data_IF_834284163658
#
_entry.id   IF_834284163658
#
_cell.length_a   1.000
_cell.length_b   1.000
_cell.length_c   1.000
_cell.angle_alpha   90.00
_cell.angle_beta   90.00
_cell.angle_gamma   90.00
#
_symmetry.space_group_name_H-M   'P 1'
#
loop_
_entity.id
_entity.type
_entity.pdbx_description
1 polymer ?
#
# COMPACT_ATOMS: atom_id res chain seq x y z
N UNK A 1 -8.42 -16.99 36.80
CA UNK A 1 -8.57 -16.56 35.61
C UNK A 1 -7.45 -15.40 35.12
N UNK A 2 -6.65 -15.70 35.12
CA UNK A 2 -4.92 -14.36 34.74
C UNK A 2 -5.79 -13.23 33.97
N UNK A 3 -6.10 -12.26 34.15
CA UNK A 3 -6.20 -11.42 32.79
C UNK A 3 -5.29 -11.12 31.63
N UNK A 4 -5.66 -10.94 30.70
CA UNK A 4 -4.81 -10.58 29.74
C UNK A 4 -4.01 -9.49 29.54
N UNK A 5 -2.87 -9.76 29.91
CA UNK A 5 -2.08 -8.60 30.33
C UNK A 5 -1.42 -7.62 28.95
N UNK A 6 -2.40 -6.63 28.46
CA UNK A 6 -2.20 -5.89 27.33
C UNK A 6 -0.74 -5.07 27.35
N UNK A 7 0.21 -5.40 26.52
CA UNK A 7 1.36 -5.19 27.17
C UNK A 7 0.93 -3.27 26.44
N UNK A 8 1.87 -2.63 27.58
CA UNK A 8 1.63 -1.13 27.82
C UNK A 8 1.75 -0.58 26.30
N UNK A 9 2.96 -0.99 25.38
CA UNK A 9 3.20 -0.71 24.40
C UNK A 9 2.43 -0.85 22.96
N UNK A 10 1.40 -2.04 23.07
CA UNK A 10 0.49 -2.23 21.93
C UNK A 10 -0.45 -1.02 21.33
N UNK A 11 -0.08 -0.94 19.94
CA UNK A 11 -0.93 -0.14 19.78
C UNK A 11 -2.72 -0.82 19.61
N UNK A 12 -3.12 0.78 20.08
CA UNK A 12 -4.98 0.40 19.93
C UNK A 12 -6.00 1.02 18.31
N UNK A 13 -6.75 0.38 18.48
CA UNK A 13 -7.59 1.15 17.36
C UNK A 13 -7.78 2.62 17.37
N UNK A 14 -7.49 3.14 18.05
CA UNK A 14 -7.62 4.35 18.07
C UNK A 14 -6.75 5.21 17.92
N UNK A 15 -4.84 4.58 18.15
CA UNK A 15 -3.42 5.31 17.87
C UNK A 15 -3.32 5.56 16.43
N UNK A 16 -3.86 5.06 15.32
CA UNK A 16 -4.09 4.99 14.00
C UNK A 16 -5.01 5.56 13.37
N UNK A 17 -5.06 7.03 13.25
CA UNK A 17 -6.10 7.87 12.93
C UNK A 17 -6.50 7.34 11.24
N UNK A 18 -5.53 6.98 10.37
CA UNK A 18 -5.61 6.97 9.32
C UNK A 18 -6.51 5.77 9.32
N UNK A 19 -6.18 4.12 10.13
CA UNK A 19 -6.59 3.27 9.98
C UNK A 19 -8.38 3.39 10.67
N UNK A 20 -8.81 4.41 11.31
CA UNK A 20 -9.79 4.78 11.49
C UNK A 20 -10.73 5.04 10.75
N UNK A 21 -10.04 6.74 9.83
CA UNK A 21 -10.77 6.97 8.78
C UNK A 21 -10.85 5.91 7.65
N UNK A 22 -9.86 5.05 7.30
CA UNK A 22 -10.62 4.19 6.14
C UNK A 22 -11.14 2.91 6.66
N UNK A 23 -11.50 2.80 7.78
CA UNK A 23 -12.67 1.60 8.48
C UNK A 23 -14.03 2.17 8.22
N UNK A 24 -13.90 3.59 9.07
CA UNK A 24 -15.10 4.13 8.55
C UNK A 24 -15.24 4.99 7.06
N UNK A 25 -15.03 4.99 6.06
CA UNK A 25 -14.44 5.46 4.80
C UNK A 25 -15.48 4.20 4.28
N UNK A 26 -14.49 3.19 4.56
CA UNK A 26 -15.16 1.92 3.62
C UNK A 26 -16.22 1.38 4.29
N UNK A 27 -17.04 1.18 5.44
CA UNK A 27 -18.18 0.96 5.89
C UNK A 27 -19.21 1.92 4.94
N UNK A 28 -18.83 2.89 5.36
CA UNK A 28 -19.64 4.06 4.71
C UNK A 28 -20.04 4.03 3.57
N UNK A 29 -19.33 3.64 1.96
CA UNK A 29 -19.18 3.33 0.99
C UNK A 29 -19.49 1.79 0.64
N UNK A 30 -19.70 1.35 1.88
CA UNK A 30 -19.61 -0.28 1.53
C UNK A 30 -18.72 -0.74 0.73
N UNK A 31 -17.66 -0.43 1.00
CA UNK A 31 -16.72 -0.88 0.16
C UNK A 31 -15.48 -2.33 0.23
N UNK A 32 -16.08 -2.53 1.52
CA UNK A 32 -16.07 -3.85 2.10
C UNK A 32 -16.40 -5.05 0.97
N UNK A 33 -18.08 -4.19 0.74
CA UNK A 33 -18.53 -5.62 -0.26
C UNK A 33 -18.00 -5.87 -1.58
N UNK A 34 -17.77 -4.63 -2.08
CA UNK A 34 -16.24 -4.97 -3.01
C UNK A 34 -15.04 -5.45 -3.37
N UNK A 35 -14.39 -5.17 -1.80
CA UNK A 35 -13.17 -5.93 -1.54
C UNK A 35 -13.14 -7.01 -1.27
N UNK A 36 -14.45 -7.65 -0.79
CA UNK A 36 -14.88 -9.37 -0.67
C UNK A 36 -14.95 -10.06 -2.15
N UNK A 37 -15.51 -9.30 -2.90
CA UNK A 37 -16.26 -9.84 -4.22
C UNK A 37 -14.48 -10.22 -4.88
N UNK A 38 -13.29 -9.17 -4.69
CA UNK A 38 -12.17 -9.15 -5.72
C UNK A 38 -11.46 -10.12 -4.62
N UNK A 39 -11.45 -10.62 -3.10
CA UNK A 39 -10.03 -11.09 -2.48
C UNK A 39 -11.06 -12.57 -3.00
N UNK A 40 -12.27 -12.72 -3.27
CA UNK A 40 -13.00 -14.35 -3.29
C UNK A 40 -12.70 -14.24 -4.63
N UNK A 41 -12.36 -13.66 -5.51
CA UNK A 41 -12.33 -14.20 -7.38
C UNK A 41 -14.16 -14.36 -7.39
N UNK A 42 -15.08 -13.83 -6.28
CA UNK A 42 -16.28 -13.39 -6.68
C UNK A 42 -16.93 -12.79 -7.68
N UNK A 43 -18.41 -12.88 -7.94
CA UNK A 43 -19.11 -12.16 -8.46
C UNK A 43 -19.82 -11.15 -7.66
N UNK A 44 -20.28 -9.84 -7.97
CA UNK A 44 -20.88 -8.70 -7.36
C UNK A 44 -22.32 -9.25 -7.89
N UNK A 45 -23.52 -8.70 -6.82
CA UNK A 45 -24.75 -9.23 -7.44
C UNK A 45 -24.55 -7.94 -7.28
N UNK A 46 -25.69 -7.23 -8.69
CA UNK A 46 -25.63 -5.91 -9.63
C UNK A 46 -24.76 -4.75 -8.68
N UNK A 47 -23.89 -4.81 -9.58
CA UNK A 47 -22.90 -4.02 -9.94
C UNK A 47 -23.07 -2.27 -9.92
N UNK A 48 -24.30 -2.57 -10.83
CA UNK A 48 -24.63 -1.12 -11.65
C UNK A 48 -25.14 -0.46 -10.55
N UNK A 49 -26.23 -1.12 -9.72
CA UNK A 49 -26.36 -0.67 -8.27
C UNK A 49 -25.57 -0.66 -7.53
N UNK A 50 -24.49 -0.98 -6.84
CA UNK A 50 -23.39 -0.79 -6.38
C UNK A 50 -22.99 0.59 -6.53
N UNK A 51 -22.51 0.57 -7.72
CA UNK A 51 -21.48 1.80 -8.49
C UNK A 51 -22.34 2.85 -7.99
N UNK A 52 -24.09 3.23 -8.45
CA UNK A 52 -25.15 4.31 -8.23
C UNK A 52 -25.26 4.78 -7.08
N UNK A 53 -24.95 3.44 -5.61
CA UNK A 53 -25.17 3.37 -4.05
C UNK A 53 -23.36 4.68 -3.82
N UNK A 54 -22.62 4.11 -4.55
CA UNK A 54 -21.50 4.65 -4.47
C UNK A 54 -21.10 5.78 -4.61
N UNK A 55 -21.77 6.52 -5.78
CA UNK A 55 -21.29 7.43 -6.46
C UNK A 55 -21.89 8.43 -5.28
N UNK A 56 -23.39 8.36 -4.90
CA UNK A 56 -24.05 8.89 -3.94
C UNK A 56 -23.13 9.03 -2.96
N UNK A 57 -22.65 8.16 -2.21
CA UNK A 57 -21.61 8.15 -1.17
C UNK A 57 -20.48 9.22 -0.85
N UNK A 58 -19.92 8.95 -2.40
CA UNK A 58 -18.57 9.77 -2.69
C UNK A 58 -19.30 11.04 -2.27
N UNK A 59 -20.34 11.53 -2.78
CA UNK A 59 -20.74 13.19 -2.93
C UNK A 59 -21.27 13.15 -1.08
N UNK A 60 -21.86 12.27 -0.36
CA UNK A 60 -21.96 12.40 1.13
C UNK A 60 -20.96 12.88 1.74
N UNK A 61 -19.71 11.89 1.84
CA UNK A 61 -18.58 12.14 2.48
C UNK A 61 -17.87 13.27 1.93
N UNK A 62 -17.95 13.99 0.44
CA UNK A 62 -17.07 15.04 0.36
C UNK A 62 -17.68 16.15 0.00
N UNK A 63 -18.71 16.53 -0.18
CA UNK A 63 -19.45 17.79 -0.33
C UNK A 63 -20.33 18.01 1.04
N UNK A 64 -20.68 16.85 1.48
CA UNK A 64 -21.40 17.32 2.67
C UNK A 64 -21.00 16.77 4.36
N UNK A 65 -19.47 16.46 4.10
CA UNK A 65 -18.75 16.10 5.09
C UNK A 65 -18.95 15.27 6.19
N UNK A 66 -19.96 14.32 5.70
CA UNK A 66 -20.93 13.60 6.96
C UNK A 66 -19.60 12.23 7.47
N UNK A 67 -18.70 12.39 7.06
CA UNK A 67 -17.60 11.87 8.05
C UNK A 67 -16.70 12.61 8.62
N UNK A 68 -16.74 14.07 8.71
CA UNK A 68 -15.57 14.90 9.23
C UNK A 68 -15.41 15.78 8.20
N UNK A 69 -14.58 16.86 8.87
CA UNK A 69 -13.99 17.68 8.17
C UNK A 69 -12.30 17.70 7.47
N UNK A 70 -12.22 17.85 6.17
CA UNK A 70 -10.97 17.54 5.85
C UNK A 70 -10.10 18.73 5.80
N UNK A 71 -9.92 19.57 6.14
CA UNK A 71 -9.25 20.79 6.59
C UNK A 71 -7.46 21.00 6.40
N UNK A 72 -7.11 20.03 7.56
CA UNK A 72 -6.00 19.50 7.91
C UNK A 72 -5.37 18.15 6.92
N UNK A 73 -5.94 17.67 6.61
CA UNK A 73 -5.58 16.40 5.64
C UNK A 73 -6.23 15.98 4.83
N UNK A 74 -6.22 17.19 4.08
CA UNK A 74 -6.73 17.36 2.07
C UNK A 74 -6.30 16.49 1.44
N UNK A 75 -5.12 17.20 1.06
CA UNK A 75 -4.48 16.24 0.24
C UNK A 75 -3.94 14.98 0.21
N UNK A 76 -3.84 14.43 1.64
CA UNK A 76 -4.40 13.12 2.13
C UNK A 76 -5.25 12.36 1.64
N UNK A 77 -6.43 12.93 1.65
CA UNK A 77 -7.51 12.35 1.43
C UNK A 77 -7.72 12.54 -0.09
N UNK A 78 -7.17 13.31 -0.57
CA UNK A 78 -7.37 13.50 -2.60
C UNK A 78 -6.54 12.06 -2.85
N UNK A 79 -5.34 11.60 -2.05
CA UNK A 79 -4.53 10.21 -2.87
C UNK A 79 -5.49 8.97 -2.52
N UNK A 80 -5.64 9.35 -1.00
CA UNK A 80 -7.35 7.84 -0.88
C UNK A 80 -7.86 7.86 -1.70
N UNK A 81 -8.82 8.79 -1.63
CA UNK A 81 -9.86 8.90 -2.95
C UNK A 81 -9.24 8.11 -4.49
N UNK A 82 -8.21 9.01 -4.77
CA UNK A 82 -7.78 8.58 -6.28
C UNK A 82 -7.16 6.90 -6.25
N UNK A 83 -6.70 6.48 -5.31
CA UNK A 83 -6.52 4.89 -4.72
C UNK A 83 -7.82 4.30 -4.94
N UNK A 84 -8.49 4.97 -4.20
CA UNK A 84 -9.83 3.88 -4.12
C UNK A 84 -10.08 3.57 -5.51
N UNK A 85 -10.52 4.81 -6.40
CA UNK A 85 -11.33 4.99 -7.53
C UNK A 85 -10.24 3.98 -8.23
N UNK A 86 -9.12 4.11 -8.81
CA UNK A 86 -8.40 3.41 -9.56
C UNK A 86 -8.39 2.15 -9.10
N UNK A 87 -8.63 1.44 -7.91
CA UNK A 87 -8.91 0.25 -7.65
C UNK A 87 -10.39 -0.31 -8.22
N UNK A 88 -11.21 0.50 -8.02
CA UNK A 88 -12.72 0.34 -8.35
C UNK A 88 -12.75 0.25 -9.73
N UNK A 89 -12.14 1.07 -10.52
CA UNK A 89 -12.17 0.86 -12.23
C UNK A 89 -11.37 -0.04 -12.32
N UNK A 90 -10.47 -0.50 -12.14
CA UNK A 90 -9.64 -1.71 -12.11
C UNK A 90 -10.26 -3.40 -11.99
N UNK A 91 -11.24 -3.37 -11.37
CA UNK A 91 -11.55 -4.45 -10.79
C UNK A 91 -12.93 -4.59 -11.40
N UNK A 92 -13.96 -3.98 -11.62
CA UNK A 92 -15.20 -3.71 -12.28
C UNK A 92 -15.45 -4.73 -13.20
N UNK A 93 -14.61 -4.79 -13.95
CA UNK A 93 -14.67 -5.56 -15.32
C UNK A 93 -14.36 -7.23 -14.95
N UNK A 94 -13.90 -7.63 -13.89
CA UNK A 94 -13.23 -8.59 -13.61
C UNK A 94 -14.43 -9.49 -12.62
N UNK A 95 -15.14 -8.54 -11.59
CA UNK A 95 -16.02 -9.08 -10.54
C UNK A 95 -17.91 -8.76 -11.11
N UNK A 96 -17.90 -8.20 -12.06
CA UNK A 96 -19.37 -7.98 -12.86
C UNK A 96 -19.78 -9.30 -13.32
N UNK A 97 -20.72 -9.48 -13.07
CA UNK A 97 -21.30 -10.81 -13.62
C UNK A 97 -21.43 -10.65 -15.19
N UNK A 98 -21.17 -11.37 -16.02
CA UNK A 98 -21.32 -11.55 -17.34
C UNK A 98 -23.07 -10.99 -18.01
N UNK A 99 -23.97 -11.25 -17.49
CA UNK A 99 -25.02 -10.89 -17.31
C UNK A 99 -25.70 -9.24 -17.68
N UNK A 100 -23.88 -8.28 -16.99
CA UNK A 100 -24.48 -6.72 -16.79
C UNK A 100 -23.34 -6.98 -17.66
N UNK A 101 -23.96 -5.52 -18.46
CA UNK A 101 -22.59 -4.66 -18.94
C UNK A 101 -21.15 -4.12 -18.19
N UNK A 102 -20.42 -4.52 -18.32
CA UNK A 102 -19.02 -3.57 -17.29
C UNK A 102 -18.61 -2.66 -18.25
N UNK A 103 -18.55 -2.58 -19.48
CA UNK A 103 -18.28 -1.02 -20.29
C UNK A 103 -19.20 0.14 -19.57
N UNK A 104 -20.32 -0.42 -19.58
CA UNK A 104 -21.64 0.43 -20.04
C UNK A 104 -21.06 1.02 -18.48
N UNK A 105 -21.04 0.29 -17.09
CA UNK A 105 -20.75 0.62 -15.73
C UNK A 105 -19.58 1.52 -15.89
N UNK A 106 -18.40 1.02 -16.51
CA UNK A 106 -17.45 1.97 -16.07
C UNK A 106 -17.77 3.52 -16.87
N UNK A 107 -18.05 3.40 -17.99
CA UNK A 107 -18.45 5.08 -19.08
C UNK A 107 -19.31 5.44 -17.78
N UNK A 108 -20.31 5.01 -17.49
CA UNK A 108 -21.13 5.65 -16.38
C UNK A 108 -20.27 6.02 -15.41
N UNK A 109 -19.79 5.56 -14.66
CA UNK A 109 -19.05 5.77 -13.66
C UNK A 109 -17.62 6.75 -13.58
N UNK A 110 -17.09 6.69 -15.13
CA UNK A 110 -16.16 7.69 -15.43
C UNK A 110 -16.82 9.12 -15.67
N UNK A 111 -18.20 9.00 -16.05
CA UNK A 111 -18.76 10.14 -16.33
C UNK A 111 -19.00 10.97 -15.36
N UNK A 112 -19.56 10.07 -14.32
CA UNK A 112 -19.33 10.61 -12.64
C UNK A 112 -18.60 11.59 -12.19
N UNK A 113 -17.43 10.50 -12.61
CA UNK A 113 -15.71 11.29 -11.86
C UNK A 113 -15.56 11.94 -12.29
N UNK A 114 -15.51 12.59 -13.49
CA UNK A 114 -14.99 13.51 -14.06
C UNK A 114 -16.14 15.06 -14.13
N UNK A 115 -17.47 15.05 -13.70
CA UNK A 115 -18.07 15.75 -12.92
C UNK A 115 -18.08 16.27 -11.85
N UNK A 116 -17.76 15.28 -10.68
CA UNK A 116 -17.20 15.39 -9.13
C UNK A 116 -16.05 16.13 -9.31
N UNK A 117 -14.92 16.07 -10.29
CA UNK A 117 -13.55 16.43 -10.03
C UNK A 117 -13.60 17.87 -10.51
N UNK A 118 -14.15 17.70 -11.59
CA UNK A 118 -14.45 19.14 -12.84
C UNK A 118 -15.56 20.12 -11.28
N UNK A 119 -15.63 19.97 -11.14
CA UNK A 119 -16.67 20.51 -10.03
C UNK A 119 -15.88 21.28 -8.74
N UNK A 120 -15.05 20.46 -8.18
CA UNK A 120 -14.47 20.86 -6.97
C UNK A 120 -12.83 21.47 -7.74
N UNK A 121 -12.75 21.46 -8.97
CA UNK A 121 -11.47 22.05 -9.81
C UNK A 121 -12.58 23.29 -9.76
N UNK A 122 -13.84 23.83 -10.06
CA UNK A 122 -14.31 25.29 -10.63
C UNK A 122 -14.35 25.82 -9.85
N UNK A 123 -15.00 24.94 -8.47
CA UNK A 123 -15.12 26.20 -7.13
C UNK A 123 -14.16 26.79 -6.64
N UNK A 124 -12.65 26.23 -7.13
CA UNK A 124 -11.59 26.41 -6.34
C UNK A 124 -11.55 26.92 -5.07
N UNK A 125 -11.27 27.69 -4.06
CA UNK A 125 -11.74 28.52 -2.75
C UNK A 125 -12.92 27.89 -1.92
N UNK A 126 -13.79 27.77 -2.99
CA UNK A 126 -15.35 27.84 -2.49
C UNK A 126 -15.38 26.55 -2.31
N UNK A 127 -14.84 25.35 -2.91
CA UNK A 127 -14.93 24.18 -2.82
C UNK A 127 -15.01 23.73 -1.09
N UNK A 128 -15.34 22.58 -0.74
CA UNK A 128 -15.67 22.00 0.52
C UNK A 128 -15.02 20.89 0.86
N UNK A 129 -14.32 20.60 -0.58
CA UNK A 129 -13.23 19.72 -0.75
C UNK A 129 -12.58 19.90 -1.85
N UNK A 130 -11.22 20.11 -2.14
CA UNK A 130 -10.68 20.30 -3.15
C UNK A 130 -9.69 19.06 -3.48
N UNK A 131 -10.11 18.44 -5.03
CA UNK A 131 -8.89 17.20 -5.07
C UNK A 131 -9.08 17.32 -6.57
N UNK A 132 -8.12 16.91 -7.38
CA UNK A 132 -7.59 16.76 -8.53
C UNK A 132 -7.81 15.33 -8.80
N UNK A 133 -7.83 14.76 -10.15
CA UNK A 133 -8.09 13.61 -10.47
C UNK A 133 -7.01 12.82 -11.18
N UNK A 134 -6.10 11.91 -10.73
CA UNK A 134 -4.54 11.31 -11.19
C UNK A 134 -5.34 9.96 -11.71
N UNK A 135 -5.40 9.97 -12.64
CA UNK A 135 -5.28 8.69 -14.02
C UNK A 135 -4.58 8.29 -13.94
N UNK A 136 -4.61 6.42 -13.12
CA UNK A 136 -3.15 5.95 -13.60
C UNK A 136 -4.20 4.48 -13.45
N UNK A 137 -3.83 3.90 -14.27
CA UNK A 137 -3.88 2.04 -14.49
C UNK A 137 -3.37 1.29 -12.96
N UNK A 138 -4.74 0.85 -12.36
CA UNK A 138 -4.37 0.50 -10.51
C UNK A 138 -2.76 -0.43 -10.78
N UNK A 139 -2.10 -0.42 -9.85
CA UNK A 139 -0.83 -1.43 -10.08
C UNK A 139 -1.01 -1.77 -8.32
N UNK A 140 -0.82 -3.11 -8.24
CA UNK A 140 -1.03 -3.56 -6.95
C UNK A 140 0.13 -2.34 -6.05
N UNK A 141 1.78 -2.22 -6.42
CA UNK A 141 2.15 -1.32 -5.40
C UNK A 141 1.26 -0.28 -5.24
N UNK A 142 0.40 0.65 -5.56
CA UNK A 142 -0.51 1.36 -4.90
C UNK A 142 -1.28 1.45 -3.98
N UNK A 143 -1.32 -0.01 -3.39
CA UNK A 143 -1.26 -0.18 -2.05
C UNK A 143 -0.29 0.40 -0.87
N UNK A 144 0.85 -0.32 -1.67
CA UNK A 144 2.11 -0.33 -0.55
C UNK A 144 2.22 1.48 -0.78
N UNK A 145 1.83 2.59 -1.75
CA UNK A 145 2.26 3.52 -1.52
C UNK A 145 1.58 4.31 -0.48
N UNK A 146 -0.05 3.95 -0.69
CA UNK A 146 -1.04 4.14 0.52
C UNK A 146 -0.65 3.80 1.91
N UNK A 147 -0.25 2.63 1.73
CA UNK A 147 0.05 2.16 3.17
C UNK A 147 1.00 2.96 3.61
N UNK A 148 2.42 3.79 2.89
CA UNK A 148 3.35 4.49 3.39
C UNK A 148 3.18 5.69 3.78
N UNK A 149 1.67 6.43 3.29
CA UNK A 149 1.26 7.62 3.10
C UNK A 149 0.42 7.50 4.30
N UNK A 150 -0.55 6.52 4.30
CA UNK A 150 -1.30 6.04 5.88
C UNK A 150 0.19 6.15 7.03
N UNK A 151 1.15 5.80 7.12
CA UNK A 151 1.81 5.57 8.08
C UNK A 151 2.43 6.96 8.31
N UNK A 152 2.89 7.76 7.23
CA UNK A 152 3.24 8.94 7.15
C UNK A 152 2.81 9.73 8.20
N UNK A 153 1.28 9.44 7.58
CA UNK A 153 -0.27 10.92 8.93
C UNK A 153 -0.38 10.08 9.92
N UNK A 154 -0.06 8.97 10.10
CA UNK A 154 0.30 8.63 12.16
C UNK A 154 1.15 8.68 12.69
N UNK A 155 2.28 8.65 11.62
CA UNK A 155 3.49 9.30 12.60
C UNK A 155 3.56 10.64 12.81
N UNK A 156 3.15 11.68 11.93
CA UNK A 156 2.66 12.89 12.20
C UNK A 156 2.24 13.35 13.76
N UNK A 157 0.61 12.44 13.71
CA UNK A 157 -0.12 12.33 14.65
C UNK A 157 0.19 11.95 15.82
N UNK A 158 1.22 10.87 16.19
CA UNK A 158 2.13 10.22 17.31
C UNK A 158 3.23 11.61 17.56
N UNK A 159 4.19 11.64 16.87
CA UNK A 159 4.79 13.11 16.93
C UNK A 159 3.82 14.85 17.41
N UNK A 160 2.89 14.55 16.86
CA UNK A 160 2.08 15.94 17.21
C UNK A 160 1.56 15.65 19.16
N UNK A 161 1.41 14.11 19.34
CA UNK A 161 0.62 13.64 20.94
C UNK A 161 2.45 13.56 21.94
N UNK A 162 3.14 13.45 20.99
CA UNK A 162 4.47 13.11 22.25
C UNK A 162 5.12 14.60 22.04
N UNK A 163 4.80 15.75 21.62
CA UNK A 163 5.15 17.26 22.53
C UNK A 163 5.21 17.71 23.43
N UNK A 164 4.04 16.62 24.14
CA UNK A 164 3.94 16.16 25.78
C UNK A 164 4.71 14.95 25.48
N UNK A 165 5.65 14.53 26.34
CA UNK A 165 6.57 13.37 26.80
C UNK A 165 4.99 12.21 27.37
N UNK A 166 5.14 11.07 26.43
CA UNK A 166 4.22 10.21 27.58
C UNK A 166 4.96 8.57 26.74
N UNK A 167 5.55 7.79 28.03
CA UNK A 167 6.29 6.85 27.74
C UNK A 167 5.61 5.97 27.08
N UNK A 168 4.02 5.73 27.57
CA UNK A 168 3.27 4.71 26.91
C UNK A 168 2.71 4.91 25.38
N UNK A 169 2.63 5.78 25.15
CA UNK A 169 2.74 6.55 23.68
C UNK A 169 3.81 6.85 22.81
N UNK A 170 5.16 6.96 23.34
CA UNK A 170 6.34 6.95 22.47
C UNK A 170 6.58 5.21 22.62
N UNK A 171 6.61 4.57 23.44
CA UNK A 171 6.93 2.96 22.77
C UNK A 171 5.95 2.34 22.13
N UNK A 172 4.75 2.81 21.62
CA UNK A 172 3.45 2.84 20.83
C UNK A 172 4.17 3.27 18.99
N UNK A 173 4.66 4.39 19.33
CA UNK A 173 5.01 4.79 18.09
C UNK A 173 6.33 4.22 17.76
N UNK A 174 7.48 3.83 18.55
CA UNK A 174 8.45 3.11 18.29
C UNK A 174 7.88 1.69 17.44
N UNK A 175 6.99 1.18 18.21
CA UNK A 175 6.67 -0.29 17.50
C UNK A 175 6.13 -0.18 16.19
N UNK A 176 4.93 0.88 16.24
CA UNK A 176 4.61 1.11 14.78
C UNK A 176 5.21 1.56 13.66
N UNK A 177 6.51 2.55 14.39
CA UNK A 177 7.56 2.20 13.17
C UNK A 177 8.78 1.58 12.65
N UNK A 178 8.89 0.71 13.92
CA UNK A 178 9.31 -0.56 13.77
C UNK A 178 9.04 -1.94 13.01
N UNK A 179 7.58 -1.86 13.26
CA UNK A 179 6.78 -2.98 12.20
C UNK A 179 6.67 -2.25 10.68
N UNK A 180 6.33 -1.39 10.71
CA UNK A 180 6.45 -0.91 9.73
C UNK A 180 7.43 -0.59 8.56
N UNK A 181 8.59 0.09 9.33
CA UNK A 181 10.41 -0.56 8.77
C UNK A 181 10.24 -1.95 8.28
N UNK A 182 9.97 -2.68 8.89
CA UNK A 182 10.61 -3.82 8.52
C UNK A 182 9.38 -4.92 7.50
N UNK A 183 8.47 -3.98 7.36
CA UNK A 183 7.23 -4.48 6.34
C UNK A 183 7.72 -3.97 4.69
N UNK A 184 7.89 -2.84 5.17
CA UNK A 184 9.20 -2.16 3.61
C UNK A 184 10.07 -2.75 2.95
N UNK A 185 10.94 -2.83 4.21
CA UNK A 185 12.31 -3.66 3.81
C UNK A 185 12.09 -5.33 3.51
N UNK A 186 10.41 -5.73 4.14
CA UNK A 186 10.85 -7.17 3.58
C UNK A 186 10.24 -7.12 1.69
N UNK A 187 9.66 -6.01 1.37
CA UNK A 187 9.03 -5.88 0.39
C UNK A 187 10.38 -5.37 -0.40
N UNK A 188 11.00 -4.64 -0.11
CA UNK A 188 12.71 -3.70 -0.89
C UNK A 188 13.23 -5.62 -1.45
N UNK A 189 13.34 -6.03 -0.29
CA UNK A 189 14.06 -7.45 -0.45
C UNK A 189 13.81 -8.35 -1.36
N UNK A 190 11.95 -8.67 -1.64
CA UNK A 190 11.68 -9.81 -2.31
C UNK A 190 11.17 -8.70 -3.78
N UNK A 191 12.02 -7.77 -4.27
CA UNK A 191 12.03 -6.88 -5.19
C UNK A 191 10.22 -6.63 -5.64
N UNK A 192 9.51 -6.81 -5.00
CA UNK A 192 8.17 -5.79 -4.66
C UNK A 192 8.14 -4.60 -5.06
N UNK A 193 9.21 -3.36 -4.26
CA UNK A 193 9.45 -2.22 -4.19
C UNK A 193 10.46 -2.16 -4.75
N UNK A 194 10.68 -1.35 -5.38
CA UNK A 194 12.15 -0.75 -5.20
C UNK A 194 12.02 0.87 -4.29
N UNK A 195 13.11 0.84 -3.83
CA UNK A 195 13.52 1.92 -2.88
C UNK A 195 13.98 3.33 -3.24
N UNK A 196 14.24 3.31 -4.68
CA UNK A 196 14.53 4.32 -5.34
C UNK A 196 13.02 4.94 -6.48
N UNK A 197 12.03 4.01 -6.16
CA UNK A 197 10.87 4.45 -7.16
C UNK A 197 10.22 5.62 -6.43
N UNK A 198 9.47 6.75 -7.48
CA UNK A 198 9.35 8.22 -7.28
C UNK A 198 7.97 7.89 -6.89
N UNK A 199 7.48 7.19 -7.28
CA UNK A 199 5.48 7.03 -6.87
C UNK A 199 5.94 6.26 -5.37
N UNK A 200 6.90 6.07 -4.63
CA UNK A 200 6.81 6.21 -3.38
C UNK A 200 7.57 7.38 -2.40
N UNK A 201 7.21 8.59 -2.86
CA UNK A 201 7.70 10.02 -2.38
C UNK A 201 6.35 10.55 -2.12
N UNK A 202 5.95 10.71 -1.08
CA UNK A 202 4.69 11.84 -0.59
C UNK A 202 5.36 13.29 -0.48
N UNK A 203 6.38 12.91 0.40
CA UNK A 203 7.44 14.23 1.04
C UNK A 203 8.32 14.39 1.22
N UNK A 204 9.20 15.11 1.63
CA UNK A 204 10.86 15.43 2.10
C UNK A 204 10.93 14.41 3.09
N UNK A 205 9.80 14.20 4.34
CA UNK A 205 10.38 13.58 5.84
C UNK A 205 9.06 11.73 5.73
N UNK A 206 8.84 11.77 4.49
CA UNK A 206 7.94 10.40 4.03
C UNK A 206 8.33 9.85 2.14
N UNK A 207 9.44 9.19 2.35
CA UNK A 207 9.80 8.68 1.14
C UNK A 207 10.82 7.46 1.06
N UNK A 208 10.24 6.79 0.41
CA UNK A 208 11.35 5.30 0.97
C UNK A 208 12.66 5.62 0.55
N UNK A 209 13.13 6.22 -0.43
CA UNK A 209 14.38 6.25 -0.92
C UNK A 209 15.03 7.15 0.69
N UNK A 210 14.44 8.42 1.29
CA UNK A 210 14.77 8.63 2.76
C UNK A 210 14.27 7.69 3.82
N UNK A 211 14.44 6.84 3.30
CA UNK A 211 14.04 5.65 4.64
C UNK A 211 14.31 5.48 6.33
N UNK A 212 15.78 6.62 6.26
CA UNK A 212 16.16 6.83 7.76
C UNK A 212 15.11 8.22 8.34
N UNK A 213 14.87 8.94 7.60
CA UNK A 213 13.89 9.86 7.92
C UNK A 213 12.56 9.34 7.78
N UNK A 214 12.25 8.62 7.05
CA UNK A 214 10.59 8.24 7.11
C UNK A 214 10.69 7.28 8.32
N UNK A 215 11.39 6.49 8.36
CA UNK A 215 11.60 4.90 9.46
C UNK A 215 12.43 5.45 10.50
N UNK A 216 12.13 6.36 11.40
CA UNK A 216 13.40 6.94 12.64
C UNK A 216 13.63 5.59 13.21
N UNK A 217 14.71 5.25 13.71
CA UNK A 217 14.92 4.09 14.87
C UNK A 217 14.82 5.37 16.19
N UNK A 218 13.45 4.63 17.00
CA UNK A 218 13.01 5.44 17.98
C UNK A 218 13.27 4.47 19.46
N UNK A 219 13.91 5.35 20.52
CA UNK A 219 13.96 4.39 21.42
C UNK A 219 13.18 5.56 22.82
N UNK A 220 12.55 4.60 23.41
CA UNK A 220 11.74 5.33 24.61
C UNK A 220 12.02 4.88 25.85
N UNK A 221 12.62 5.87 26.76
CA UNK A 221 13.52 5.86 28.15
C UNK A 221 12.28 6.27 29.07
N UNK A 222 12.28 6.25 30.82
CA UNK A 222 10.62 6.57 31.46
C UNK A 222 10.52 7.78 31.18
N UNK A 223 11.51 9.02 30.55
CA UNK A 223 11.67 10.45 30.79
C UNK A 223 11.87 11.20 29.20
N UNK A 224 12.05 10.06 28.65
CA UNK A 224 12.62 11.06 27.26
C UNK A 224 12.47 10.35 25.98
N UNK A 225 12.18 10.58 24.92
CA UNK A 225 12.68 9.80 23.52
C UNK A 225 14.14 10.18 22.97
N UNK A 226 14.45 9.46 21.98
CA UNK A 226 15.72 9.35 21.31
C UNK A 226 15.07 8.77 20.26
N UNK A 227 15.62 9.76 19.22
CA UNK A 227 15.00 9.55 17.76
C UNK A 227 16.93 9.84 17.04
N UNK A 228 16.63 8.57 16.26
CA UNK A 228 18.30 8.63 14.93
C UNK A 228 17.48 7.93 13.87
N UNK A 229 18.55 8.80 12.87
CA UNK A 229 18.19 8.63 11.38
C UNK A 229 19.36 8.11 10.77
N UNK A 230 18.88 6.83 10.13
CA UNK A 230 19.51 5.90 9.18
C UNK A 230 19.20 5.48 8.28
N UNK A 231 19.32 5.71 6.47
CA UNK A 231 18.99 5.11 5.92
C UNK A 231 19.59 4.11 5.38
N UNK A 232 20.45 3.31 6.50
CA UNK A 232 20.89 1.70 5.92
C UNK A 232 19.86 0.77 6.56
N UNK A 233 19.25 -0.06 5.12
CA UNK A 233 18.62 -0.91 5.39
C UNK A 233 19.17 -2.08 6.55
N UNK A 234 18.45 -2.23 7.69
CA UNK A 234 19.08 -3.52 8.37
C UNK A 234 19.04 -4.81 7.71
N UNK A 235 20.17 -4.93 7.63
CA UNK A 235 20.88 -6.19 6.93
C UNK A 235 19.87 -7.09 7.21
N UNK A 236 19.09 -8.19 6.62
CA UNK A 236 18.45 -8.89 6.97
C UNK A 236 19.52 -10.53 7.04
N UNK A 237 19.89 -11.19 8.25
CA UNK A 237 20.46 -12.43 8.36
C UNK A 237 19.63 -13.59 7.88
N UNK A 238 19.66 -13.68 6.10
CA UNK A 238 18.94 -14.66 5.62
C UNK A 238 20.29 -15.83 5.78
N UNK A 239 19.67 -16.64 6.63
CA UNK A 239 19.89 -18.15 7.07
C UNK A 239 21.23 -18.15 7.37
N UNK A 240 22.05 -17.97 9.08
CA UNK A 240 23.11 -18.29 9.02
C UNK A 240 24.05 -18.36 8.89
N UNK A 241 24.52 -17.35 7.62
CA UNK A 241 25.82 -16.95 7.45
C UNK A 241 25.86 -16.04 7.07
N UNK A 242 26.73 -15.26 8.12
CA UNK A 242 27.43 -13.94 8.35
C UNK A 242 28.25 -13.99 7.23
N UNK A 243 27.82 -12.99 5.87
CA UNK A 243 28.47 -12.46 4.76
C UNK A 243 29.71 -11.45 5.45
N UNK A 244 30.39 -12.17 6.20
CA UNK A 244 31.96 -11.00 6.24
C UNK A 244 32.23 -10.23 4.80
N UNK A 245 32.81 -8.97 5.51
CA UNK A 245 33.80 -8.18 5.02
C UNK A 245 33.14 -6.60 5.58
N UNK A 246 34.18 -5.63 5.74
CA UNK A 246 35.36 -5.75 6.67
C UNK A 246 35.27 -4.92 7.97
N UNK A 247 35.64 -6.23 9.11
CA UNK A 247 36.23 -5.44 10.39
C UNK A 247 37.83 -5.25 10.35
N UNK A 248 38.42 -4.28 10.38
CA UNK A 248 39.56 -3.94 10.60
C UNK A 248 39.32 -3.79 12.67
N UNK A 249 40.21 -4.63 12.84
CA UNK A 249 40.74 -4.35 13.98
C UNK A 249 40.83 -6.03 15.23
N UNK A 250 42.26 -6.12 15.35
CA UNK A 250 42.98 -7.77 15.71
C UNK A 250 42.18 -8.00 17.71
N UNK A 251 42.54 -8.93 17.93
CA UNK A 251 41.62 -9.73 18.94
C UNK A 251 42.11 -10.15 20.16
N UNK A 252 41.60 -10.33 21.06
CA UNK A 252 41.77 -11.29 22.69
C UNK A 252 41.15 -11.99 22.91
N UNK A 253 41.23 -13.14 23.41
CA UNK A 253 41.21 -14.50 23.38
C UNK A 253 40.32 -15.17 24.75
N UNK A 254 39.41 -16.56 23.79
CA UNK A 254 39.01 -17.28 25.07
C UNK A 254 37.85 -17.31 26.27
N UNK A 255 37.02 -18.28 26.36
CA UNK A 255 36.73 -19.31 25.94
C UNK A 255 35.18 -19.97 25.00
N UNK A 256 34.91 -20.81 24.36
CA UNK A 256 33.60 -21.58 23.55
C UNK A 256 32.94 -21.88 25.56
N UNK A 257 31.72 -21.75 25.38
CA UNK A 257 30.97 -22.66 25.96
C UNK A 257 29.73 -23.18 25.66
N UNK A 258 30.42 -24.76 25.27
CA UNK A 258 29.51 -25.46 24.40
C UNK A 258 28.03 -26.24 24.96
N UNK A 259 26.79 -25.78 24.45
CA UNK A 259 25.24 -25.86 25.10
C UNK A 259 25.30 -27.47 24.32
N UNK A 260 25.11 -28.66 24.92
CA UNK A 260 24.86 -30.29 24.54
C UNK A 260 23.53 -29.68 24.73
N UNK A 261 22.61 -29.85 23.95
CA UNK A 261 21.42 -30.18 23.70
C UNK A 261 21.19 -31.51 23.82
N UNK A 262 20.28 -32.45 25.23
CA UNK A 262 20.00 -33.68 24.57
C UNK A 262 18.05 -33.61 24.34
N UNK A 263 17.67 -34.60 23.51
CA UNK A 263 16.42 -34.32 23.35
C UNK A 263 15.44 -35.40 24.39
N UNK A 264 14.84 -34.91 25.21
CA UNK A 264 13.97 -35.85 25.89
C UNK A 264 13.00 -35.45 26.85
N UNK A 265 11.64 -35.43 26.43
CA UNK A 265 10.70 -34.90 27.22
C UNK A 265 9.82 -33.49 27.10
N UNK A 266 9.57 -33.96 26.37
CA UNK A 266 8.03 -33.13 25.66
C UNK A 266 6.89 -33.56 26.09
N UNK A 267 5.85 -33.73 27.40
CA UNK A 267 5.02 -33.90 27.19
C UNK A 267 3.71 -33.64 27.24
N UNK A 268 2.35 -33.70 25.98
CA UNK A 268 1.64 -33.33 25.36
C UNK A 268 0.52 -33.11 26.09
N UNK A 269 0.54 -31.68 26.49
CA UNK A 269 -0.78 -30.99 26.83
C UNK A 269 -1.00 -28.65 26.72
N UNK A 270 -0.62 -28.95 25.61
CA UNK A 270 -1.64 -27.91 24.71
C UNK A 270 -1.99 -27.79 23.66
N UNK A 271 -2.01 -28.41 22.62
CA UNK A 271 -2.06 -28.40 21.02
C UNK A 271 -3.11 -28.01 20.34
N UNK A 272 -4.59 -27.94 21.62
CA UNK A 272 -6.21 -27.51 20.90
C UNK A 272 -6.17 -25.58 20.76
N UNK A 273 -5.78 -25.23 21.36
CA UNK A 273 -6.06 -23.82 21.29
C UNK A 273 -5.28 -22.74 20.81
N UNK A 274 -4.10 -23.03 20.33
CA UNK A 274 -2.99 -22.29 19.57
C UNK A 274 -2.92 -22.60 18.36
N UNK A 275 -3.71 -24.06 17.74
CA UNK A 275 -4.19 -24.15 16.42
C UNK A 275 -5.23 -23.70 15.85
N UNK A 276 -5.93 -23.03 16.99
CA UNK A 276 -7.37 -22.67 16.79
C UNK A 276 -6.94 -21.09 16.42
N UNK A 277 -6.26 -20.84 16.78
CA UNK A 277 -6.08 -18.95 16.65
C UNK A 277 -5.02 -19.22 15.78
N UNK A 278 -4.04 -19.63 15.49
CA UNK A 278 -3.00 -19.44 13.78
C UNK A 278 -3.55 -19.89 13.01
N UNK A 279 -4.67 -20.88 12.78
CA UNK A 279 -5.74 -21.66 11.13
C UNK A 279 -6.22 -19.76 11.21
N UNK A 280 -7.26 -19.14 12.32
CA UNK A 280 -7.98 -18.32 12.29
C UNK A 280 -7.40 -16.82 11.74
N UNK A 281 -6.37 -16.83 12.28
CA UNK A 281 -5.12 -15.55 12.11
C UNK A 281 -4.80 -16.18 10.41
N UNK A 282 -4.02 -17.10 10.20
CA UNK A 282 -3.56 -17.29 8.70
C UNK A 282 -5.07 -17.60 7.47
N UNK A 283 -6.44 -17.71 8.41
CA UNK A 283 -7.59 -17.23 7.21
C UNK A 283 -7.87 -15.89 7.10
N UNK A 284 -7.99 -15.07 8.39
CA UNK A 284 -8.01 -13.87 8.34
C UNK A 284 -6.70 -12.99 7.46
N UNK A 285 -5.70 -13.54 7.39
CA UNK A 285 -4.58 -12.83 7.00
C UNK A 285 -4.72 -13.25 5.35
N UNK A 286 -4.83 -14.36 4.80
CA UNK A 286 -5.04 -15.05 3.63
C UNK A 286 -6.19 -14.27 2.81
N UNK A 287 -7.31 -13.70 3.35
CA UNK A 287 -8.73 -13.06 3.23
C UNK A 287 -8.13 -11.99 3.29
N UNK A 288 -7.33 -11.01 3.88
CA UNK A 288 -6.86 -9.80 3.93
C UNK A 288 -6.33 -9.14 3.02
N UNK A 289 -6.38 -7.84 2.40
CA UNK A 289 -5.53 -7.11 1.88
C UNK A 289 -4.38 -7.71 1.48
N UNK A 290 -3.79 -7.33 2.67
CA UNK A 290 -2.11 -7.75 2.28
C UNK A 290 -1.90 -9.58 2.23
N UNK A 291 -2.34 -10.93 2.15
CA UNK A 291 -2.50 -11.75 2.19
C UNK A 291 -2.58 -12.01 0.83
N UNK A 292 -4.12 -11.77 0.05
CA UNK A 292 -4.29 -11.52 -1.14
C UNK A 292 -3.22 -10.95 -2.13
N UNK A 293 -2.89 -10.06 -1.72
CA UNK A 293 -1.82 -9.41 -2.56
C UNK A 293 -0.92 -10.29 -3.06
N UNK A 294 -0.02 -10.12 -1.79
CA UNK A 294 1.34 -11.11 -1.65
C UNK A 294 1.12 -12.77 -2.25
N UNK A 295 -0.34 -13.06 -2.63
CA UNK A 295 -0.17 -14.58 -2.99
C UNK A 295 -0.73 -13.94 -4.70
N UNK A 296 -0.92 -12.97 -5.28
CA UNK A 296 -1.06 -12.48 -6.21
C UNK A 296 0.74 -11.97 -6.95
N UNK A 297 1.27 -11.85 -5.98
CA UNK A 297 2.79 -11.51 -6.75
C UNK A 297 3.60 -12.29 -6.57
N UNK A 298 3.09 -13.46 -5.75
CA UNK A 298 3.64 -14.72 -5.76
C UNK A 298 3.53 -15.60 -6.60
N UNK A 299 2.36 -15.72 -7.48
CA UNK A 299 2.05 -16.14 -8.60
C UNK A 299 2.44 -15.82 -9.87
N UNK A 300 2.72 -14.49 -10.09
CA UNK A 300 3.19 -13.66 -10.90
C UNK A 300 4.98 -13.71 -10.80
N UNK A 301 5.68 -14.10 -10.20
CA UNK A 301 6.76 -14.80 -10.08
C UNK A 301 7.02 -16.23 -10.38
N UNK A 302 6.22 -17.01 -10.28
CA UNK A 302 6.24 -18.48 -10.75
C UNK A 302 5.41 -18.54 -11.76
N UNK A 303 5.39 -17.51 -12.70
CA UNK A 303 5.18 -17.81 -14.42
C UNK A 303 6.53 -18.47 -15.39
N UNK A 304 6.86 -19.85 -15.34
CA UNK A 304 8.02 -20.45 -15.94
C UNK A 304 7.15 -19.99 -17.25
N UNK A 305 7.98 -19.99 -17.99
CA UNK A 305 8.17 -19.99 -19.67
C UNK A 305 7.17 -21.18 -20.45
N UNK A 306 6.11 -21.34 -19.89
CA UNK A 306 5.66 -22.70 -20.53
C UNK A 306 3.83 -22.05 -20.68
N UNK A 307 3.45 -20.90 -20.54
CA UNK A 307 2.05 -20.73 -20.54
C UNK A 307 1.71 -19.41 -21.56
N UNK A 308 2.92 -19.47 -22.57
CA UNK A 308 2.74 -17.83 -23.61
C UNK A 308 1.95 -18.46 -24.64
N UNK A 309 1.63 -19.46 -24.91
CA UNK A 309 0.75 -20.38 -26.56
C UNK A 309 -0.91 -20.21 -26.53
N UNK A 310 -1.56 -20.26 -25.34
CA UNK A 310 -2.74 -20.51 -25.46
C UNK A 310 -3.96 -19.52 -25.85
N UNK A 311 -3.70 -18.17 -25.34
CA UNK A 311 -4.12 -16.56 -25.36
C UNK A 311 -4.32 -15.71 -26.02
N UNK A 312 -3.47 -16.12 -27.68
CA UNK A 312 -3.29 -15.09 -28.50
C UNK A 312 -3.94 -15.55 -29.96
N UNK A 313 -5.29 -16.36 -29.86
CA UNK A 313 -5.94 -16.65 -31.45
C UNK A 313 -7.00 -16.64 -30.98
N UNK A 314 -7.77 -15.58 -29.88
CA UNK A 314 -9.25 -15.13 -29.92
C UNK A 314 -9.31 -14.08 -30.36
N UNK A 315 -8.58 -13.29 -30.82
CA UNK A 315 -8.91 -11.81 -31.28
C UNK A 315 -8.91 -11.26 -32.52
N UNK A 316 -8.47 -11.78 -34.01
CA UNK A 316 -8.34 -11.70 -35.27
C UNK A 316 -8.71 -12.76 -36.02
N UNK A 317 -10.03 -12.98 -36.10
CA UNK A 317 -10.17 -12.88 -37.88
C UNK A 317 -11.24 -13.06 -38.39
N UNK A 318 -11.13 -12.38 -39.69
CA UNK A 318 -12.32 -11.49 -40.62
C UNK A 318 -12.36 -10.19 -40.40
N UNK A 319 -11.61 -9.15 -41.54
CA UNK A 319 -11.72 -9.46 -42.59
C UNK A 319 -11.67 -8.06 -43.31
N UNK A 320 -11.27 -7.21 -43.71
CA UNK A 320 -10.58 -6.52 -44.91
C UNK A 320 -11.21 -5.11 -45.47
N UNK A 321 -11.38 -3.99 -45.76
CA UNK A 321 -10.88 -2.77 -46.86
C UNK A 321 -9.90 -2.08 -47.14
N UNK A 322 -8.71 -2.08 -47.46
CA UNK A 322 -7.98 -1.35 -48.42
C UNK A 322 -7.91 0.16 -48.38
N UNK A 323 -6.49 0.92 -48.00
CA UNK A 323 -5.94 1.67 -48.60
C UNK A 323 -4.98 1.78 -48.56
N UNK A 324 -3.90 1.03 -49.43
CA UNK A 324 -2.36 1.29 -49.74
C UNK A 324 -2.20 2.77 -50.17
N UNK A 325 -1.21 3.82 -49.93
CA UNK A 325 -0.46 4.50 -50.58
C UNK A 325 1.01 4.83 -49.59
N UNK A 326 1.88 4.21 -50.89
CA UNK A 326 3.01 4.06 -50.19
C UNK A 326 4.06 5.40 -50.62
N UNK A 327 5.62 5.59 -49.79
CA UNK A 327 6.75 6.42 -50.17
C UNK A 327 6.57 7.54 -50.40
N UNK A 328 7.34 8.61 -49.46
CA UNK A 328 8.99 9.02 -50.12
C UNK A 328 9.54 10.04 -49.20
N UNK A 329 10.60 9.07 -49.38
CA UNK A 329 12.31 9.99 -48.13
C UNK A 329 12.11 11.15 -48.02
N UNK A 330 12.47 11.99 -47.34
CA UNK A 330 13.73 12.73 -46.92
C UNK A 330 14.58 12.67 -45.68
N UNK A 331 15.62 11.59 -45.85
CA UNK A 331 16.62 12.02 -44.47
C UNK A 331 16.96 13.93 -44.72
N UNK A 332 17.14 14.29 -43.95
CA UNK A 332 18.18 15.39 -43.76
C UNK A 332 18.14 15.63 -42.27
N UNK A 333 19.27 15.43 -41.65
CA UNK A 333 20.26 16.52 -40.62
C UNK A 333 20.56 17.52 -40.93
N UNK A 334 20.02 18.34 -39.57
CA UNK A 334 20.75 19.94 -39.68
C UNK A 334 21.81 19.78 -38.70
N UNK A 335 23.21 19.83 -38.79
CA UNK A 335 24.00 20.08 -38.11
C UNK A 335 23.67 21.89 -37.57
N UNK A 336 23.72 22.28 -36.60
CA UNK A 336 23.93 23.80 -36.09
C UNK A 336 25.64 24.21 -35.93
N UNK A 337 25.59 25.39 -36.60
CA UNK A 337 26.86 26.25 -36.74
C UNK A 337 26.24 27.96 -35.53
N UNK A 338 26.77 27.91 -34.84
CA UNK A 338 27.14 29.72 -34.44
C UNK A 338 28.14 29.92 -34.10
N UNK A 339 27.72 31.35 -35.13
CA UNK A 339 29.00 32.10 -35.23
C UNK A 339 28.84 33.60 -34.45
N UNK A 340 29.85 33.48 -33.25
CA UNK A 340 30.52 34.30 -32.85
C UNK A 340 31.48 35.62 -34.01
N UNK A 341 30.54 36.65 -33.65
CA UNK A 341 31.87 38.14 -34.11
C UNK A 341 33.15 37.85 -35.05
N UNK A 342 32.78 38.52 -35.93
CA UNK A 342 33.61 40.04 -36.47
C UNK A 342 33.21 39.95 -37.55
#
# INVERSE_FOLDING_TARGET
>A
MPGYIVSQCTLDEHDLKEKVFDEKWKTTTKFVDFENAVNTDGEMNDMKKWIYEFDAQLLNIYELNTIGKFTHNQDKRCRDLNYYINYVLHYIPKITKKTENSADIIDSFEHFLKGIFKNWEHLGEKAKFKCKRTEKAYQPTMYLIKKLDDYCENKKNFEKKLQSYDYKTCCKYANHVNETRSSFNNYILNGVVNKDDRDFYIDDKCALKNSGETFPNVKCNENNMFVSKSDELPIAVVNGYLSNYQQHTSPETHPVGTFNSSPTKIALTSVSTLLGACVSGLYLYRNSFVGSMLRNFQNRNRISNEDTYDDVNGMFSEGVSHYLDNLQENNRFHIAYDPMNN
#
